data_IF_619864598911
#
_entry.id   IF_619864598911
#
_cell.length_a   1.000
_cell.length_b   1.000
_cell.length_c   1.000
_cell.angle_alpha   90.00
_cell.angle_beta   90.00
_cell.angle_gamma   90.00
#
_symmetry.space_group_name_H-M   'P 1'
#
loop_
_entity.id
_entity.type
_entity.pdbx_description
1 polymer ?
#
# COMPACT_ATOMS: atom_id res chain seq x y z
N UNK A 1 4.67 -7.44 15.98
CA UNK A 1 2.95 -7.26 15.63
C UNK A 1 3.37 -6.69 14.07
N UNK A 2 3.91 -5.15 14.42
CA UNK A 2 3.95 -4.34 13.55
C UNK A 2 4.11 -4.51 12.16
N UNK A 3 5.57 -5.72 11.47
CA UNK A 3 5.57 -6.42 10.75
C UNK A 3 4.91 -7.26 9.92
N UNK A 4 4.20 -7.99 10.89
CA UNK A 4 3.33 -9.26 10.48
C UNK A 4 2.37 -8.09 10.04
N UNK A 5 1.55 -7.24 10.68
CA UNK A 5 0.47 -6.65 10.11
C UNK A 5 0.95 -6.35 8.81
N UNK A 6 2.11 -5.32 8.82
CA UNK A 6 2.34 -4.93 7.35
C UNK A 6 2.25 -5.54 6.34
N UNK A 7 2.93 -6.91 6.87
CA UNK A 7 2.99 -7.93 5.34
C UNK A 7 1.98 -8.36 4.78
N UNK A 8 1.06 -8.56 6.53
CA UNK A 8 -0.33 -8.91 5.96
C UNK A 8 -1.30 -7.97 5.28
N UNK A 9 -1.14 -7.15 5.01
CA UNK A 9 -1.73 -5.64 4.16
C UNK A 9 -1.46 -5.70 2.68
N UNK A 10 -0.15 -6.08 2.44
CA UNK A 10 1.02 -6.01 1.99
C UNK A 10 0.49 -7.27 0.62
N UNK A 11 0.42 -8.46 1.05
CA UNK A 11 0.02 -9.93 0.69
C UNK A 11 -1.28 -9.28 -0.04
N UNK A 12 -2.63 -8.87 0.88
CA UNK A 12 -3.61 -9.10 0.45
C UNK A 12 -3.79 -7.85 -0.69
N UNK A 13 -2.94 -6.43 -0.45
CA UNK A 13 -3.31 -5.51 -2.19
C UNK A 13 -2.32 -6.05 -3.34
N UNK A 14 -1.43 -6.96 -2.31
CA UNK A 14 -0.65 -7.54 -4.15
C UNK A 14 -0.73 -8.91 -5.18
N UNK A 15 -2.12 -9.17 -4.18
CA UNK A 15 -2.87 -10.70 -4.77
C UNK A 15 -1.89 -11.49 -4.32
N UNK A 16 -1.35 -11.83 -2.69
CA UNK A 16 -0.11 -12.64 -2.31
C UNK A 16 0.82 -12.33 -2.49
N UNK A 17 1.31 -11.28 -3.18
CA UNK A 17 2.31 -10.89 -3.85
C UNK A 17 3.08 -11.24 -5.25
N UNK A 18 1.66 -11.58 -5.80
CA UNK A 18 1.99 -12.09 -7.50
C UNK A 18 1.97 -10.68 -8.05
N UNK A 19 1.60 -9.56 -7.33
CA UNK A 19 1.53 -8.57 -8.87
C UNK A 19 1.61 -7.00 -7.50
N UNK A 20 2.29 -6.48 -8.49
CA UNK A 20 3.00 -5.12 -7.97
C UNK A 20 2.01 -4.20 -8.83
N UNK A 21 1.26 -4.14 -9.66
CA UNK A 21 0.69 -3.71 -10.43
C UNK A 21 -0.87 -4.03 -10.55
N UNK A 22 -2.05 -3.03 -10.06
CA UNK A 22 -3.26 -3.70 -10.24
C UNK A 22 -3.86 -3.71 -12.02
N UNK A 23 -4.90 -5.09 -11.87
CA UNK A 23 -5.00 -5.06 -13.09
C UNK A 23 -6.01 -4.76 -13.93
N UNK A 24 -6.61 -3.59 -13.63
CA UNK A 24 -7.25 -2.71 -13.53
C UNK A 24 -6.46 -1.76 -14.65
N UNK A 25 -7.50 -0.77 -15.39
CA UNK A 25 -6.85 0.21 -16.17
C UNK A 25 -6.71 1.37 -15.69
N UNK A 26 -6.85 2.25 -14.82
CA UNK A 26 -6.74 2.85 -14.19
C UNK A 26 -7.84 4.04 -14.67
N UNK A 27 -8.64 3.80 -15.93
CA UNK A 27 -9.46 4.58 -16.16
C UNK A 27 -10.74 4.87 -15.01
N UNK A 28 -10.86 4.19 -14.63
CA UNK A 28 -11.85 4.58 -13.10
C UNK A 28 -11.71 5.76 -12.46
N UNK A 29 -9.81 6.06 -12.21
CA UNK A 29 -9.39 7.43 -11.37
C UNK A 29 -9.49 8.56 -12.42
N UNK A 30 -9.93 8.56 -13.36
CA UNK A 30 -9.43 9.82 -14.32
C UNK A 30 -10.64 10.77 -13.37
N UNK A 31 -9.85 12.31 -13.81
CA UNK A 31 -10.78 13.42 -13.40
C UNK A 31 -11.12 13.52 -11.69
N UNK A 32 -10.69 12.20 -10.99
CA UNK A 32 -10.77 12.45 -9.62
C UNK A 32 -9.80 13.32 -8.75
N UNK A 33 -10.79 14.64 -8.41
CA UNK A 33 -9.96 15.35 -7.42
C UNK A 33 -9.71 14.93 -6.42
N UNK A 34 -10.10 14.09 -5.48
CA UNK A 34 -9.82 13.68 -4.53
C UNK A 34 -8.29 12.96 -4.26
N UNK A 35 -7.73 11.96 -5.30
CA UNK A 35 -6.58 11.76 -5.90
C UNK A 35 -5.77 12.66 -6.31
N UNK A 36 -5.92 14.14 -6.81
CA UNK A 36 -5.40 14.82 -8.12
C UNK A 36 -5.28 14.45 -8.95
N UNK A 37 -5.94 13.54 -9.48
CA UNK A 37 -6.17 13.54 -10.98
C UNK A 37 -6.49 14.26 -11.85
N UNK A 38 -6.20 15.33 -12.21
CA UNK A 38 -6.92 16.93 -12.83
C UNK A 38 -6.40 17.13 -14.15
N UNK A 39 -5.59 16.34 -14.68
CA UNK A 39 -5.48 16.87 -16.48
C UNK A 39 -5.43 15.51 -16.80
N UNK A 40 -5.82 15.61 -17.57
CA UNK A 40 -6.13 14.36 -18.77
C UNK A 40 -5.17 13.19 -18.89
N UNK A 41 -5.88 11.97 -18.52
CA UNK A 41 -4.87 10.71 -18.48
C UNK A 41 -4.22 10.45 -17.50
N UNK A 42 -4.47 11.10 -16.38
CA UNK A 42 -4.36 11.08 -14.83
C UNK A 42 -4.42 9.90 -14.49
N UNK A 43 -5.99 9.37 -14.78
CA UNK A 43 -6.06 7.63 -14.30
C UNK A 43 -5.54 6.76 -14.73
N UNK A 44 -4.92 6.56 -15.87
CA UNK A 44 -4.61 5.36 -16.36
C UNK A 44 -3.00 5.74 -16.01
N UNK A 45 -2.81 7.19 -16.10
CA UNK A 45 -0.63 7.57 -16.01
C UNK A 45 -0.52 6.74 -14.11
N UNK A 46 -1.28 7.15 -13.32
CA UNK A 46 -1.29 7.09 -11.82
C UNK A 46 -2.45 6.43 -11.46
N UNK A 47 -2.90 4.99 -12.03
CA UNK A 47 -3.12 3.68 -11.45
C UNK A 47 -2.41 3.17 -10.34
N UNK A 48 -2.89 2.20 -9.68
CA UNK A 48 -2.98 1.96 -9.03
C UNK A 48 -1.30 0.52 -8.64
N UNK A 49 -0.59 0.89 -8.45
CA UNK A 49 1.22 0.15 -7.99
C UNK A 49 1.82 0.28 -6.61
N UNK A 50 2.76 -0.51 -7.01
CA UNK A 50 2.96 -0.92 -5.91
C UNK A 50 2.67 -1.96 -4.44
N UNK A 51 3.71 -2.49 -3.73
CA UNK A 51 2.47 -3.40 -2.32
C UNK A 51 1.18 -3.17 -1.61
N UNK A 52 1.16 -1.72 -1.77
CA UNK A 52 0.02 -1.15 -0.96
C UNK A 52 -1.34 -0.30 -2.30
N UNK A 53 -1.08 -0.67 -3.44
CA UNK A 53 -1.79 0.27 -4.43
C UNK A 53 -1.61 1.35 -4.45
N UNK A 54 -0.45 1.89 -4.26
CA UNK A 54 -0.33 3.25 -4.36
C UNK A 54 -1.05 3.74 -5.39
N UNK A 55 -2.23 5.17 -5.39
CA UNK A 55 -2.59 5.13 -6.35
C UNK A 55 -3.48 6.74 -6.43
N UNK A 56 -3.67 7.26 -7.90
CA UNK A 56 -3.75 9.15 -7.70
C UNK A 56 -2.43 9.84 -8.18
N UNK A 57 -2.20 10.86 -8.82
CA UNK A 57 -0.76 12.19 -8.72
C UNK A 57 -1.28 12.52 -7.23
N UNK A 58 -1.57 12.75 -6.60
CA UNK A 58 -1.40 13.55 -5.27
C UNK A 58 -0.32 12.69 -4.77
N UNK A 59 -0.94 11.18 -4.62
CA UNK A 59 0.07 10.30 -3.68
C UNK A 59 1.13 10.06 -4.42
N UNK A 60 1.10 9.56 -6.02
CA UNK A 60 2.42 10.01 -6.61
C UNK A 60 3.52 10.50 -6.06
N UNK A 61 3.39 12.27 -6.00
CA UNK A 61 3.82 13.12 -5.93
C UNK A 61 4.49 13.41 -4.68
N UNK A 62 3.67 13.00 -3.44
CA UNK A 62 3.90 12.80 -2.03
C UNK A 62 4.92 11.57 -1.81
N UNK A 63 4.74 10.11 -2.39
CA UNK A 63 5.22 9.60 -2.08
C UNK A 63 7.11 10.05 -2.93
N UNK A 64 6.91 10.45 -3.94
CA UNK A 64 8.09 10.81 -4.62
C UNK A 64 9.07 11.71 -3.34
N UNK A 65 8.46 12.82 -3.12
CA UNK A 65 9.18 13.97 -1.93
C UNK A 65 9.55 12.84 -1.23
N UNK A 66 9.23 12.51 -0.29
CA UNK A 66 9.36 11.12 0.70
C UNK A 66 10.74 10.34 0.30
N UNK A 67 10.52 10.09 -0.97
CA UNK A 67 11.15 9.00 -1.48
C UNK A 67 12.57 9.54 -1.92
N UNK A 68 12.77 10.67 -2.45
CA UNK A 68 14.00 11.65 -2.67
C UNK A 68 14.64 11.90 -1.25
N UNK A 69 14.06 12.29 -0.39
CA UNK A 69 14.58 12.61 1.07
C UNK A 69 15.08 11.47 1.97
N UNK A 70 14.82 10.11 1.57
CA UNK A 70 15.48 8.80 2.28
C UNK A 70 16.31 8.07 1.34
N UNK A 71 16.56 8.52 0.03
CA UNK A 71 17.03 8.03 -0.96
C UNK A 71 18.01 8.98 -2.11
N UNK A 72 18.90 8.54 -2.18
CA UNK A 72 19.96 9.83 -2.64
C UNK A 72 19.75 9.79 -4.43
N UNK A 73 19.49 8.28 -4.36
CA UNK A 73 19.33 7.68 -5.88
C UNK A 73 17.96 7.03 -5.80
N UNK A 74 17.02 8.10 -5.64
CA UNK A 74 15.29 7.83 -6.07
C UNK A 74 15.36 8.62 -7.04
N UNK A 75 14.55 7.88 -8.13
CA UNK A 75 13.34 8.24 -9.49
C UNK A 75 12.14 8.92 -8.67
N UNK A 76 12.46 10.29 -9.34
CA UNK A 76 11.05 10.68 -9.98
C UNK A 76 9.90 9.95 -10.00
N UNK A 77 8.55 9.16 -9.05
CA UNK A 77 7.88 8.49 -9.29
C UNK A 77 7.00 9.25 -10.10
N UNK A 78 6.34 10.16 -9.73
CA UNK A 78 5.65 10.90 -10.46
C UNK A 78 5.82 11.36 -11.97
N UNK A 79 6.94 11.59 -12.14
CA UNK A 79 7.51 11.01 -13.62
C UNK A 79 7.23 10.38 -14.21
N UNK A 80 8.48 9.44 -14.03
CA UNK A 80 7.97 7.77 -14.02
C UNK A 80 7.24 6.74 -12.75
N UNK A 81 5.90 6.72 -12.93
CA UNK A 81 4.91 6.24 -12.14
C UNK A 81 5.35 4.55 -12.11
N UNK A 82 5.77 3.96 -12.98
CA UNK A 82 6.10 2.33 -13.21
C UNK A 82 6.95 2.40 -12.54
N UNK A 83 7.56 3.36 -11.76
CA UNK A 83 9.19 2.66 -11.23
C UNK A 83 8.43 2.67 -9.44
N UNK A 84 6.83 2.47 -9.16
CA UNK A 84 6.70 2.05 -7.82
C UNK A 84 6.39 0.31 -7.98
N UNK A 85 6.54 -0.09 -9.58
CA UNK A 85 6.31 -1.67 -9.55
C UNK A 85 7.37 -2.09 -9.61
N UNK A 86 8.41 -1.30 -9.05
CA UNK A 86 10.07 -2.14 -8.89
C UNK A 86 10.59 -2.12 -7.79
N UNK A 87 11.14 -2.74 -6.86
CA UNK A 87 12.16 -2.81 -5.83
C UNK A 87 13.55 -2.02 -6.03
N UNK A 88 13.91 -1.05 -4.82
CA UNK A 88 12.94 -0.88 -4.15
C UNK A 88 12.17 -0.23 -3.18
N UNK A 89 11.41 0.65 -4.71
CA UNK A 89 10.24 2.12 -4.30
C UNK A 89 9.13 1.52 -4.19
N UNK A 90 9.00 -0.19 -4.89
CA UNK A 90 7.25 -0.67 -4.42
C UNK A 90 7.24 -1.07 -3.25
N UNK A 91 8.51 -1.44 -1.84
CA UNK A 91 8.15 -1.48 -1.14
C UNK A 91 8.19 -0.40 -0.02
N UNK A 92 9.21 0.71 0.01
CA UNK A 92 8.62 2.06 0.24
C UNK A 92 7.69 2.83 -0.33
N UNK A 93 6.90 2.65 -1.34
CA UNK A 93 5.62 3.67 -1.01
C UNK A 93 4.39 2.79 -0.16
N UNK A 94 5.11 1.43 0.26
CA UNK A 94 4.12 0.67 0.99
C UNK A 94 4.41 1.38 2.45
N UNK A 95 5.98 1.31 2.48
CA UNK A 95 6.06 1.68 4.07
C UNK A 95 5.69 3.37 4.65
N UNK A 96 6.10 4.38 3.38
CA UNK A 96 5.15 5.74 3.25
C UNK A 96 4.36 5.90 3.70
N UNK A 97 3.41 4.95 3.11
CA UNK A 97 1.82 5.22 3.25
C UNK A 97 1.34 4.29 4.62
N UNK A 98 2.06 3.69 4.82
CA UNK A 98 1.95 2.66 6.30
C UNK A 98 2.12 3.70 7.79
N UNK A 99 3.25 4.89 7.32
CA UNK A 99 3.88 5.92 8.07
C UNK A 99 2.64 6.66 8.18
N UNK A 100 2.35 7.33 6.95
CA UNK A 100 1.34 8.57 6.62
C UNK A 100 0.01 8.51 7.55
N UNK A 101 -0.24 6.96 7.36
CA UNK A 101 -1.43 6.64 7.59
C UNK A 101 -1.67 6.44 9.63
N UNK A 102 -0.01 6.58 10.15
CA UNK A 102 0.00 5.99 10.94
C UNK A 102 -0.35 4.77 11.91
N UNK A 103 -0.16 4.04 10.89
CA UNK A 103 -0.54 2.16 11.26
C UNK A 103 0.08 1.38 11.92
N UNK A 104 1.39 1.68 12.93
CA UNK A 104 1.94 1.41 14.04
C UNK A 104 1.54 1.15 15.23
N UNK A 105 0.89 2.07 15.36
CA UNK A 105 -0.29 2.38 16.71
C UNK A 105 -0.99 1.69 17.16
N UNK A 106 -1.56 0.72 15.72
CA UNK A 106 -2.71 0.15 15.43
C UNK A 106 -2.08 -1.66 15.58
N UNK A 107 -1.13 -1.39 15.25
CA UNK A 107 -0.67 -3.41 14.79
C UNK A 107 0.12 -3.23 16.10
N UNK A 108 0.46 -2.28 17.34
CA UNK A 108 1.19 -2.60 18.51
C UNK A 108 -0.18 -3.32 19.20
N UNK A 109 -1.47 -2.84 18.72
CA UNK A 109 -2.77 -2.91 19.56
C UNK A 109 -2.93 -4.14 19.02
N UNK A 110 -2.56 -4.92 17.77
CA UNK A 110 -3.13 -6.27 17.15
C UNK A 110 -4.96 -5.82 16.50
N UNK A 111 -5.12 -4.33 16.06
CA UNK A 111 -6.21 -4.36 15.56
C UNK A 111 -6.42 -4.36 13.91
N UNK A 112 -6.52 -5.97 13.24
CA UNK A 112 -5.93 -5.81 11.89
C UNK A 112 -7.57 -5.34 11.41
N UNK A 113 -8.89 -4.85 12.01
CA UNK A 113 -10.16 -4.40 11.71
C UNK A 113 -10.07 -2.86 11.55
N UNK A 114 -9.34 -1.90 12.57
CA UNK A 114 -8.83 -0.80 12.10
C UNK A 114 -8.22 -0.32 11.23
N UNK A 115 -6.86 -1.12 11.11
CA UNK A 115 -5.71 -1.34 10.09
C UNK A 115 -6.22 -1.56 8.60
N UNK A 116 -7.07 -2.23 8.57
CA UNK A 116 -8.04 -3.05 6.95
C UNK A 116 -9.17 -1.25 6.64
N UNK A 117 -9.48 -1.01 7.98
CA UNK A 117 -10.50 0.14 7.64
C UNK A 117 -9.87 1.36 7.63
N UNK A 118 -8.62 1.25 7.91
CA UNK A 118 -7.52 3.07 7.65
C UNK A 118 -7.51 2.79 6.05
N UNK A 119 -6.95 1.32 5.40
CA UNK A 119 -6.52 1.36 4.24
C UNK A 119 -7.56 1.27 2.95
N UNK A 120 -8.56 0.66 3.60
CA UNK A 120 -9.49 0.07 2.05
C UNK A 120 -11.03 1.22 2.29
N UNK A 121 -11.27 1.62 3.20
CA UNK A 121 -11.82 2.55 3.66
C UNK A 121 -13.24 1.47 4.31
N UNK A 122 -13.33 0.44 4.80
CA UNK A 122 -14.44 -0.31 4.77
C UNK A 122 -13.47 -1.90 5.76
N UNK A 123 -14.59 -2.66 5.57
CA UNK A 123 -13.76 -4.47 5.80
C UNK A 123 -13.70 -5.43 4.65
N UNK A 124 -13.39 -4.82 4.00
CA UNK A 124 -13.14 -5.63 2.80
C UNK A 124 -12.08 -6.13 2.97
N UNK A 125 -12.17 -7.80 2.07
CA UNK A 125 -11.06 -8.54 2.08
C UNK A 125 -10.31 -8.88 3.68
N UNK A 126 -10.94 -8.33 4.35
CA UNK A 126 -11.26 -8.49 6.37
C UNK A 126 -10.34 -10.26 6.83
N UNK A 127 -11.25 -11.04 6.33
CA UNK A 127 -11.09 -12.63 6.33
C UNK A 127 -9.47 -12.73 5.83
N UNK A 128 -9.00 -12.48 4.39
CA UNK A 128 -7.79 -12.88 3.94
C UNK A 128 -6.83 -11.95 4.52
N UNK A 129 -6.97 -10.72 4.98
CA UNK A 129 -5.67 -10.07 6.04
C UNK A 129 -5.48 -10.81 6.97
N UNK A 130 -6.73 -11.48 7.39
CA UNK A 130 -6.53 -12.27 9.02
C UNK A 130 -5.78 -13.56 9.05
N UNK A 131 -6.04 -14.30 7.54
CA UNK A 131 -4.98 -15.14 6.76
C UNK A 131 -4.11 -15.11 6.81
N UNK A 132 -3.46 -13.97 6.08
CA UNK A 132 -2.14 -13.76 6.05
C UNK A 132 -1.59 -13.03 7.24
N UNK A 133 -2.26 -12.71 8.15
CA UNK A 133 -1.78 -12.22 9.64
C UNK A 133 -1.32 -13.23 10.29
N UNK A 134 -1.89 -14.54 10.28
CA UNK A 134 -1.82 -15.22 11.16
C UNK A 134 -1.00 -15.72 10.42
N UNK A 135 -0.22 -16.22 9.12
CA UNK A 135 0.61 -16.86 8.41
C UNK A 135 1.97 -16.02 8.80
N UNK A 136 2.18 -14.35 8.95
CA UNK A 136 3.18 -14.05 8.98
C UNK A 136 3.51 -13.99 10.57
N UNK A 137 2.51 -14.17 11.35
CA UNK A 137 2.91 -14.26 13.09
C UNK A 137 3.35 -15.36 13.02
N UNK A 138 3.26 -16.61 12.15
CA UNK A 138 3.56 -17.71 12.81
C UNK A 138 4.88 -17.61 11.77
N UNK A 139 5.50 -17.19 10.92
CA UNK A 139 6.57 -17.15 10.04
C UNK A 139 7.76 -16.17 10.62
N UNK A 140 7.17 -15.16 11.49
CA UNK A 140 8.12 -13.96 12.28
C UNK A 140 8.42 -14.88 13.59
N UNK A 141 8.13 -15.80 14.23
CA UNK A 141 7.43 -16.45 15.68
C UNK A 141 6.79 -15.67 16.91
N UNK A 142 5.97 -14.76 16.12
CA UNK A 142 5.19 -14.20 17.13
C UNK A 142 4.08 -14.67 17.89
N UNK A 143 3.84 -15.82 17.83
CA UNK A 143 2.47 -16.38 18.75
C UNK A 143 1.37 -16.50 18.17
N UNK A 144 0.58 -16.79 19.26
CA UNK A 144 -0.92 -17.60 18.58
C UNK A 144 -2.23 -16.55 17.66
N UNK A 145 -2.63 -17.66 16.91
CA UNK A 145 -3.24 -17.27 15.98
C UNK A 145 -5.13 -16.40 16.61
N UNK A 146 -5.32 -15.27 15.68
CA UNK A 146 -6.00 -14.37 15.85
C UNK A 146 -6.95 -14.98 14.94
N UNK A 147 -8.21 -15.35 15.89
CA UNK A 147 -9.81 -15.35 15.47
C UNK A 147 -10.52 -14.39 15.60
N UNK A 148 -11.38 -13.85 14.68
CA UNK A 148 -12.30 -12.92 15.07
C UNK A 148 -13.18 -13.14 15.94
#
# INVERSE_FOLDING_TARGET
>A
MRVAHFLSQCAHESDGFFTVCEYASGRAYEGRKDLGNVCPGDGVRFKGRGLIQLTGRKNYQRFTQFWCSVNEQAVDCEAFPEMVERFPAALWSAIWFWQMKGLNRLADQDDVVRITKAINGGKNGLMQRLTYLNRAKKLLGLGDEVGV
#
